data_IF_211214309831
#
_entry.id   IF_211214309831
#
_cell.length_a   1.000
_cell.length_b   1.000
_cell.length_c   1.000
_cell.angle_alpha   90.00
_cell.angle_beta   90.00
_cell.angle_gamma   90.00
#
_symmetry.space_group_name_H-M   'P 1'
#
loop_
_entity.id
_entity.type
_entity.pdbx_description
1 polymer ?
#
# COMPACT_ATOMS: atom_id res chain seq x y z
N UNK A 1 3.82 25.22 -1.08
CA UNK A 1 4.73 24.01 -0.36
C UNK A 1 4.03 23.03 -0.56
N UNK A 2 4.41 21.83 -0.55
CA UNK A 2 4.05 20.36 -0.83
C UNK A 2 3.44 19.35 0.42
N UNK A 3 2.34 19.59 -0.18
CA UNK A 3 1.16 18.61 0.89
C UNK A 3 1.62 17.28 0.82
N UNK A 4 2.67 16.46 0.56
CA UNK A 4 3.12 15.04 0.45
C UNK A 4 3.38 14.92 2.07
N UNK A 5 2.47 13.82 2.48
CA UNK A 5 3.40 13.41 4.15
C UNK A 5 3.74 12.22 3.65
N UNK A 6 4.92 11.57 4.49
CA UNK A 6 5.42 10.37 4.02
C UNK A 6 4.92 9.69 5.84
N UNK A 7 4.48 8.53 5.55
CA UNK A 7 4.43 7.71 6.73
C UNK A 7 5.16 6.13 6.32
N UNK A 8 5.71 5.93 7.64
CA UNK A 8 6.45 4.55 8.06
C UNK A 8 5.66 3.56 7.65
N UNK A 9 5.56 2.60 7.17
CA UNK A 9 4.67 1.41 7.45
C UNK A 9 5.52 0.10 7.83
N UNK A 10 4.92 -1.08 8.03
CA UNK A 10 5.09 -2.18 8.29
C UNK A 10 5.64 -2.85 6.57
N UNK A 11 5.24 -2.25 5.36
CA UNK A 11 5.62 -3.11 4.36
C UNK A 11 7.02 -3.36 3.97
N UNK A 12 7.01 -4.61 3.88
CA UNK A 12 8.77 -5.08 3.51
C UNK A 12 8.61 -5.79 1.83
N UNK A 13 7.65 -6.46 1.61
CA UNK A 13 7.26 -7.11 0.00
C UNK A 13 6.92 -6.01 -0.64
N UNK A 14 7.41 -6.32 -1.76
CA UNK A 14 7.12 -5.49 -3.07
C UNK A 14 5.44 -6.31 -3.75
N UNK A 15 6.07 -7.61 -3.95
CA UNK A 15 5.61 -8.66 -4.54
C UNK A 15 3.99 -8.84 -4.26
N UNK A 16 4.04 -8.84 -2.53
CA UNK A 16 2.71 -9.20 -2.11
C UNK A 16 1.61 -7.83 -1.85
N UNK A 17 2.70 -6.49 -1.60
CA UNK A 17 1.87 -5.14 -1.51
C UNK A 17 1.13 -5.08 -3.12
N UNK A 18 1.90 -5.02 -4.45
CA UNK A 18 1.21 -4.95 -5.75
C UNK A 18 -0.13 -5.83 -6.29
N UNK A 19 0.65 -7.12 -5.29
CA UNK A 19 -1.30 -8.02 -5.24
C UNK A 19 -2.23 -8.01 -4.25
N UNK A 20 -1.94 -7.42 -3.29
CA UNK A 20 -2.75 -6.71 -2.60
C UNK A 20 -3.85 -5.59 -2.76
N UNK A 21 -2.75 -4.85 -3.63
CA UNK A 21 -3.82 -3.62 -4.66
C UNK A 21 -4.36 -4.06 -5.33
N UNK A 22 -3.54 -4.92 -6.32
CA UNK A 22 -4.49 -5.68 -7.37
C UNK A 22 -6.24 -6.28 -7.03
N UNK A 23 -5.91 -6.87 -5.58
CA UNK A 23 -6.89 -7.68 -5.42
C UNK A 23 -7.96 -6.77 -4.80
N UNK A 24 -7.78 -5.45 -4.03
CA UNK A 24 -8.78 -4.29 -3.98
C UNK A 24 -9.26 -3.60 -4.98
N UNK A 25 -8.59 -4.06 -6.65
CA UNK A 25 -9.72 -3.47 -7.79
C UNK A 25 -8.59 -2.32 -8.26
N UNK A 26 -7.32 -2.05 -7.20
CA UNK A 26 -6.46 -0.91 -7.24
C UNK A 26 -5.81 -1.44 -8.58
N UNK A 27 -5.32 -0.14 -9.45
CA UNK A 27 -4.86 -0.10 -10.45
C UNK A 27 -2.92 0.51 -10.30
N UNK A 28 -2.23 -0.67 -10.20
CA UNK A 28 -0.73 -0.63 -9.91
C UNK A 28 0.02 0.03 -10.93
N UNK A 29 1.08 0.94 -10.55
CA UNK A 29 2.30 1.36 -11.33
C UNK A 29 3.47 0.87 -10.34
N UNK A 30 4.98 0.81 -10.73
CA UNK A 30 5.59 0.35 -10.46
C UNK A 30 6.68 1.45 -11.05
N UNK A 31 7.65 2.05 -10.48
CA UNK A 31 8.85 3.21 -10.63
C UNK A 31 7.93 4.27 -11.38
N UNK A 32 7.18 5.10 -10.76
CA UNK A 32 6.45 6.04 -11.51
C UNK A 32 5.72 7.07 -10.49
N UNK A 33 5.18 8.47 -11.16
CA UNK A 33 5.64 9.20 -10.15
C UNK A 33 3.82 9.39 -9.68
N UNK A 34 3.83 9.37 -7.95
CA UNK A 34 2.48 9.98 -7.56
C UNK A 34 1.69 11.09 -7.42
N UNK A 35 0.69 11.39 -7.78
CA UNK A 35 -0.09 12.82 -8.41
C UNK A 35 -0.40 13.34 -6.89
N UNK A 36 -0.22 14.52 -6.52
CA UNK A 36 -0.35 15.06 -5.77
C UNK A 36 -1.32 16.62 -6.02
N UNK A 37 -1.16 17.74 -5.15
CA UNK A 37 -2.20 18.96 -5.09
C UNK A 37 -1.08 19.75 -6.43
N UNK A 38 -1.86 20.59 -6.90
CA UNK A 38 -1.59 21.31 -8.33
C UNK A 38 -0.11 20.93 -9.27
N UNK A 39 -0.60 19.74 -9.28
CA UNK A 39 0.46 19.04 -10.46
C UNK A 39 1.39 18.63 -9.72
N UNK A 40 1.49 18.62 -8.82
CA UNK A 40 2.90 18.27 -7.85
C UNK A 40 3.13 16.52 -7.94
N UNK A 41 4.42 16.04 -8.35
CA UNK A 41 4.61 14.74 -8.46
C UNK A 41 5.86 14.15 -7.16
N UNK A 42 5.99 12.75 -7.11
CA UNK A 42 6.44 12.82 -6.22
C UNK A 42 6.97 10.73 -6.66
N UNK A 43 8.58 10.64 -6.93
CA UNK A 43 8.67 9.26 -7.62
C UNK A 43 8.31 8.37 -6.53
N UNK A 44 8.04 7.06 -6.62
CA UNK A 44 7.78 5.82 -6.14
C UNK A 44 8.04 4.89 -6.27
N UNK A 45 8.55 3.57 -6.08
CA UNK A 45 9.03 2.36 -6.40
C UNK A 45 7.64 1.67 -7.25
N UNK A 46 6.81 1.97 -5.71
CA UNK A 46 5.37 1.30 -6.43
C UNK A 46 3.98 2.48 -6.23
N UNK A 47 3.18 2.35 -7.29
CA UNK A 47 1.91 3.47 -7.57
C UNK A 47 0.56 2.51 -7.10
N UNK A 48 -0.14 2.70 -6.16
CA UNK A 48 -1.37 3.07 -6.15
C UNK A 48 -2.05 3.70 -6.97
N UNK A 49 -2.75 4.00 -8.60
CA UNK A 49 -3.71 4.60 -9.11
C UNK A 49 -4.79 4.94 -8.52
N UNK A 50 -5.43 5.77 -7.88
CA UNK A 50 -6.68 5.88 -7.57
C UNK A 50 -7.47 6.76 -8.60
N UNK A 51 -8.88 6.57 -8.11
CA UNK A 51 -9.83 7.69 -8.94
C UNK A 51 -9.28 9.35 -8.49
N UNK A 52 -9.46 9.95 -9.77
CA UNK A 52 -9.16 11.64 -9.30
C UNK A 52 -7.91 11.94 -9.62
N UNK A 53 -7.51 12.49 -9.05
CA UNK A 53 -6.29 13.23 -9.15
C UNK A 53 -5.23 12.67 -8.36
N UNK A 54 -5.14 12.31 -7.31
CA UNK A 54 -4.32 12.03 -6.00
C UNK A 54 -4.06 10.69 -6.18
N UNK A 55 -2.72 9.97 -5.82
CA UNK A 55 -2.26 8.77 -5.90
C UNK A 55 -1.72 8.52 -4.24
N UNK A 56 -1.43 7.43 -4.30
CA UNK A 56 -0.38 6.75 -2.53
C UNK A 56 0.42 5.85 -3.73
N UNK A 57 1.95 6.23 -3.13
CA UNK A 57 3.00 5.91 -3.31
C UNK A 57 4.05 5.36 -2.25
N UNK A 58 4.56 4.30 -2.60
CA UNK A 58 5.34 3.01 -1.68
C UNK A 58 7.05 3.52 -2.03
N UNK A 59 7.86 3.79 -1.01
CA UNK A 59 9.19 4.15 -1.62
C UNK A 59 9.43 3.08 -0.78
N UNK A 60 10.88 2.46 -1.03
CA UNK A 60 11.88 1.49 -0.73
C UNK A 60 12.55 2.47 -0.08
N UNK A 61 13.20 1.85 1.88
CA UNK A 61 13.75 2.49 2.43
C UNK A 61 15.19 1.61 2.31
N UNK A 62 16.48 2.25 2.81
CA UNK A 62 17.80 1.09 3.35
C UNK A 62 17.82 -0.07 3.66
N UNK A 63 16.59 -0.16 4.63
CA UNK A 63 16.10 -1.20 5.67
C UNK A 63 15.16 -1.92 4.90
N UNK A 64 14.86 -2.16 3.84
CA UNK A 64 13.86 -2.98 3.08
C UNK A 64 12.43 -2.42 3.38
N UNK A 65 11.99 -2.07 4.41
CA UNK A 65 10.84 -1.74 4.54
C UNK A 65 10.60 0.06 3.51
N UNK A 66 8.84 0.01 3.52
CA UNK A 66 8.49 1.13 2.63
C UNK A 66 7.72 2.07 3.53
N UNK A 67 8.01 3.57 3.15
CA UNK A 67 7.35 4.68 3.63
C UNK A 67 6.37 4.59 2.64
N UNK A 68 5.05 5.04 2.98
CA UNK A 68 4.21 5.63 1.88
C UNK A 68 4.03 7.28 1.86
N UNK A 69 4.12 7.36 0.81
CA UNK A 69 4.18 9.08 0.06
C UNK A 69 2.63 9.13 -0.30
N UNK A 70 2.28 10.21 0.16
CA UNK A 70 0.68 10.80 -0.83
C UNK A 70 0.41 12.08 0.01
N UNK A 71 -0.51 12.70 -0.62
CA UNK A 71 -1.07 14.02 -0.16
C UNK A 71 -2.31 13.53 0.04
N UNK A 72 -2.30 13.41 1.04
CA UNK A 72 -3.21 12.51 2.13
C UNK A 72 -4.42 13.28 2.08
N UNK A 73 -4.30 14.45 2.81
CA UNK A 73 -5.40 15.57 2.21
C UNK A 73 -6.10 16.00 1.15
N UNK A 74 -5.46 15.29 -0.08
CA UNK A 74 -5.49 15.60 -1.30
C UNK A 74 -6.94 14.26 -1.73
N UNK A 75 -5.91 13.20 -1.58
CA UNK A 75 -7.05 11.36 -1.42
C UNK A 75 -8.25 11.93 -0.86
N UNK A 76 -7.81 12.43 0.73
CA UNK A 76 -9.33 12.72 1.40
C UNK A 76 -10.41 13.23 0.52
N UNK A 77 -10.25 13.89 -0.41
CA UNK A 77 -11.28 14.64 -1.19
C UNK A 77 -12.19 13.82 -2.00
N UNK A 78 -12.04 12.71 -2.37
CA UNK A 78 -12.25 11.29 -3.21
C UNK A 78 -12.65 9.68 -2.48
N UNK A 79 -11.85 9.95 -1.75
CA UNK A 79 -11.55 8.66 -1.21
C UNK A 79 -11.60 8.71 0.54
N UNK A 80 -12.13 7.94 1.36
CA UNK A 80 -12.19 7.73 2.90
C UNK A 80 -10.95 6.96 3.02
N UNK A 81 -9.65 8.02 3.55
CA UNK A 81 -8.21 7.96 3.21
C UNK A 81 -8.16 6.75 4.41
N UNK A 82 -8.91 6.61 5.88
CA UNK A 82 -8.67 5.80 6.43
C UNK A 82 -9.04 4.35 6.06
N UNK A 83 -10.05 4.37 5.91
CA UNK A 83 -10.58 2.79 5.68
C UNK A 83 -9.89 2.32 3.69
N UNK A 84 -9.42 2.91 3.36
CA UNK A 84 -8.30 3.11 2.33
C UNK A 84 -7.30 2.40 2.41
N UNK A 85 -6.74 2.86 3.26
CA UNK A 85 -5.16 2.30 3.85
C UNK A 85 -5.47 1.47 4.98
N UNK A 86 -6.53 1.17 5.60
CA UNK A 86 -6.99 0.01 6.45
C UNK A 86 -6.75 -1.40 5.42
N UNK A 87 -7.61 -0.69 4.38
CA UNK A 87 -7.79 -2.36 3.49
C UNK A 87 -6.67 -2.39 3.08
N UNK A 88 -5.60 -1.61 2.63
CA UNK A 88 -4.82 -2.25 1.77
C UNK A 88 -3.85 -2.44 2.69
N UNK A 89 -3.61 -2.05 4.34
CA UNK A 89 -2.92 -3.10 5.38
C UNK A 89 -3.10 -4.49 5.31
N UNK A 90 -4.60 -4.81 5.61
CA UNK A 90 -5.45 -5.70 6.27
C UNK A 90 -5.58 -6.45 4.53
N UNK A 91 -5.18 -6.49 3.61
CA UNK A 91 -5.22 -6.97 2.69
C UNK A 91 -3.48 -7.55 2.61
N UNK A 92 -2.60 -6.89 2.31
CA UNK A 92 -1.37 -6.85 2.64
C UNK A 92 -1.08 -8.03 3.83
N UNK A 93 -1.78 -7.71 4.65
CA UNK A 93 -1.02 -8.58 6.17
C UNK A 93 -1.53 -9.95 5.49
N UNK A 94 -2.67 -10.39 5.28
CA UNK A 94 -3.55 -11.53 4.66
C UNK A 94 -2.12 -12.27 3.49
N UNK A 95 -2.17 -11.64 2.36
CA UNK A 95 -1.38 -12.26 1.24
C UNK A 95 -0.05 -12.33 1.91
N UNK A 96 0.73 -11.76 3.31
CA UNK A 96 1.65 -11.74 3.88
C UNK A 96 1.46 -13.29 4.04
N UNK A 97 0.53 -13.36 5.27
CA UNK A 97 0.53 -14.58 6.11
C UNK A 97 0.28 -15.67 4.72
N UNK A 98 -0.67 -16.14 4.26
CA UNK A 98 -0.78 -16.92 3.40
C UNK A 98 0.75 -17.42 2.50
N UNK A 99 1.09 -16.37 2.42
CA UNK A 99 2.97 -16.36 1.75
C UNK A 99 3.76 -17.27 2.23
N UNK A 100 3.68 -16.79 3.63
CA UNK A 100 4.68 -17.55 4.77
C UNK A 100 4.11 -18.61 4.96
N UNK A 101 2.94 -19.10 4.89
CA UNK A 101 2.16 -20.41 5.01
C UNK A 101 2.43 -21.45 4.08
N UNK A 102 2.32 -21.40 2.64
CA UNK A 102 2.76 -22.04 1.68
C UNK A 102 4.32 -22.09 1.51
N UNK A 103 5.38 -21.77 2.26
CA UNK A 103 6.64 -22.24 2.64
C UNK A 103 6.65 -23.92 2.93
N UNK A 104 7.44 -24.58 2.77
CA UNK A 104 7.18 -25.92 2.77
C UNK A 104 7.63 -26.21 4.28
N UNK A 105 7.77 -25.30 5.19
CA UNK A 105 8.09 -26.32 6.87
C UNK A 105 6.28 -25.51 7.40
N UNK A 106 5.66 -25.21 7.51
CA UNK A 106 4.68 -24.43 7.69
C UNK A 106 3.08 -25.15 7.89
N UNK A 107 3.33 -26.55 7.11
CA UNK A 107 2.11 -27.30 6.39
C UNK A 107 1.18 -27.53 7.40
N UNK A 108 1.53 -27.31 8.74
CA UNK A 108 0.71 -27.67 10.07
C UNK A 108 0.43 -26.92 11.13
N UNK A 109 0.48 -25.76 10.74
CA UNK A 109 -0.04 -24.40 11.46
C UNK A 109 -1.35 -23.57 11.25
N UNK A 110 -2.28 -24.02 12.07
CA UNK A 110 -3.42 -23.43 12.06
C UNK A 110 -3.59 -21.98 11.89
N UNK A 111 -3.90 -20.97 10.98
CA UNK A 111 -4.06 -19.76 10.97
C UNK A 111 -5.49 -19.50 11.58
N UNK A 112 -5.81 -18.85 12.40
CA UNK A 112 -7.12 -18.74 12.69
C UNK A 112 -7.10 -16.69 12.56
N UNK A 113 -7.68 -16.48 11.50
CA UNK A 113 -7.85 -15.35 11.50
C UNK A 113 -9.13 -14.79 11.88
N UNK A 114 -8.46 -13.71 12.84
CA UNK A 114 -9.64 -13.08 14.11
C UNK A 114 -9.77 -11.46 13.69
N UNK A 115 -10.81 -11.41 12.23
CA UNK A 115 -11.36 -10.07 11.94
C UNK A 115 -12.11 -9.34 13.40
N UNK A 116 -11.73 -8.05 13.72
CA UNK A 116 -12.49 -7.35 15.16
C UNK A 116 -13.24 -6.62 14.13
N UNK A 117 -14.53 -6.73 13.74
CA UNK A 117 -15.70 -5.91 13.31
C UNK A 117 -16.06 -4.83 14.79
#
# INVERSE_FOLDING_TARGET
>A
MSHFSTLRTKVTDAEILKASLRDLGITVKTNADVRGYNGQRVRADIVAVLDGEYDLGWSRNADGTFDLIADLWGVAKKHNQTELINSINQKYAINKTLAEVKRPGLQNANVKLVVHS
#
